data_IF_729761690429
#
_entry.id   IF_729761690429
#
_cell.length_a   1.000
_cell.length_b   1.000
_cell.length_c   1.000
_cell.angle_alpha   90.00
_cell.angle_beta   90.00
_cell.angle_gamma   90.00
#
_symmetry.space_group_name_H-M   'P 1'
#
loop_
_entity.id
_entity.type
_entity.pdbx_description
1 polymer ?
#
# COMPACT_ATOMS: atom_id res chain seq x y z
N UNK A 1 -36.77 -9.62 0.06
CA UNK A 1 -36.88 -8.78 0.98
C UNK A 1 -35.48 -7.78 1.73
N UNK A 2 -35.25 -6.76 1.90
CA UNK A 2 -34.66 -5.73 2.69
C UNK A 2 -34.53 -5.77 4.25
N UNK A 3 -33.59 -5.46 5.16
CA UNK A 3 -32.99 -5.58 6.24
C UNK A 3 -32.58 -4.33 6.15
N UNK A 4 -32.72 -3.10 7.10
CA UNK A 4 -31.57 -2.30 7.57
C UNK A 4 -30.81 -2.86 8.21
N UNK A 5 -29.52 -2.64 7.83
CA UNK A 5 -28.29 -2.82 9.43
C UNK A 5 -28.52 -1.96 10.07
N UNK A 6 -28.49 -2.55 11.75
CA UNK A 6 -28.99 -1.72 12.93
C UNK A 6 -27.79 -0.77 13.32
N UNK A 7 -27.73 0.06 13.90
CA UNK A 7 -26.57 0.68 14.41
C UNK A 7 -25.94 -0.03 15.17
N UNK A 8 -24.61 0.09 15.11
CA UNK A 8 -23.43 -0.87 15.69
C UNK A 8 -23.60 -2.35 15.28
N UNK A 9 -23.91 -2.77 14.23
CA UNK A 9 -23.99 -4.12 13.54
C UNK A 9 -22.97 -4.36 12.32
N UNK A 10 -22.31 -2.56 12.10
CA UNK A 10 -21.52 -2.66 10.94
C UNK A 10 -19.94 -2.49 11.65
N UNK A 11 -18.86 -3.36 11.54
CA UNK A 11 -17.78 -3.22 12.09
C UNK A 11 -17.19 -2.76 10.82
N UNK A 12 -16.20 -1.67 10.80
CA UNK A 12 -14.49 -1.37 9.86
C UNK A 12 -13.20 -1.43 10.80
N UNK A 13 -12.53 -2.93 10.42
CA UNK A 13 -11.36 -3.02 11.36
C UNK A 13 -10.60 -2.60 9.70
N UNK A 14 -9.71 -2.12 10.09
CA UNK A 14 -8.19 -1.41 9.56
C UNK A 14 -7.34 -2.73 10.30
N UNK A 15 -6.64 -3.60 9.13
CA UNK A 15 -5.47 -3.69 9.49
C UNK A 15 -4.34 -3.88 8.71
N UNK A 16 -3.43 -3.56 8.91
CA UNK A 16 -1.64 -3.27 7.90
C UNK A 16 -1.19 -4.67 7.48
N UNK A 17 -1.04 -4.74 6.55
CA UNK A 17 -0.52 -6.00 5.92
C UNK A 17 1.10 -5.78 5.39
N UNK A 18 1.89 -6.52 4.75
CA UNK A 18 3.26 -6.08 4.90
C UNK A 18 3.26 -7.16 3.91
N UNK A 19 4.38 -7.06 2.57
CA UNK A 19 4.70 -7.68 1.69
C UNK A 19 6.39 -6.83 1.04
N UNK A 20 6.81 -8.51 1.55
CA UNK A 20 8.28 -8.26 1.26
C UNK A 20 9.10 -8.34 -0.18
N UNK A 21 10.01 -7.41 -0.74
CA UNK A 21 10.29 -7.48 -1.77
C UNK A 21 11.59 -7.72 -1.54
N UNK A 22 12.38 -7.66 -3.09
CA UNK A 22 13.86 -8.18 -3.26
C UNK A 22 14.37 -7.94 -4.16
N UNK A 23 15.40 -6.99 -4.48
CA UNK A 23 15.91 -6.99 -6.05
C UNK A 23 17.34 -6.85 -5.73
N UNK A 24 17.71 -7.20 -7.43
CA UNK A 24 18.99 -7.42 -7.26
C UNK A 24 19.56 -5.62 -8.51
N UNK A 25 20.76 -6.27 -8.74
CA UNK A 25 21.42 -5.04 -9.79
C UNK A 25 20.70 -5.83 -10.93
N UNK A 26 20.46 -7.10 -11.24
CA UNK A 26 20.12 -7.29 -12.55
C UNK A 26 18.50 -6.83 -12.78
N UNK A 27 17.87 -6.72 -11.84
CA UNK A 27 16.33 -5.84 -11.69
C UNK A 27 16.01 -4.58 -12.55
N UNK A 28 17.14 -4.03 -13.05
CA UNK A 28 17.05 -2.66 -13.57
C UNK A 28 15.32 -2.41 -14.30
N UNK A 29 14.37 -3.48 -14.73
CA UNK A 29 13.45 -3.33 -15.31
C UNK A 29 12.31 -2.81 -14.21
N UNK A 30 12.67 -3.69 -13.36
CA UNK A 30 11.95 -3.11 -12.31
C UNK A 30 11.13 -1.62 -11.65
N UNK A 31 12.04 -0.86 -12.24
CA UNK A 31 11.76 0.61 -11.69
C UNK A 31 12.60 1.20 -10.56
N UNK A 32 13.50 0.10 -10.21
CA UNK A 32 14.12 -0.04 -9.26
C UNK A 32 15.65 0.58 -9.41
N UNK A 33 15.88 2.17 -9.27
CA UNK A 33 17.20 1.77 -9.85
C UNK A 33 18.22 2.58 -9.08
N UNK A 34 19.65 3.27 -9.10
CA UNK A 34 20.25 4.10 -8.45
C UNK A 34 20.77 4.86 -9.17
N UNK A 35 20.77 5.95 -8.32
CA UNK A 35 21.25 7.42 -9.21
C UNK A 35 22.21 8.13 -8.37
N UNK A 36 23.34 8.32 -8.93
CA UNK A 36 24.41 8.86 -8.28
C UNK A 36 24.76 10.25 -7.96
N UNK A 37 24.89 10.93 -6.69
CA UNK A 37 25.51 12.77 -6.50
C UNK A 37 26.48 12.58 -6.14
N UNK A 38 27.09 13.45 -7.09
CA UNK A 38 28.53 13.80 -6.42
C UNK A 38 28.75 15.50 -6.23
N UNK A 39 29.01 16.19 -5.18
CA UNK A 39 29.47 17.20 -4.93
C UNK A 39 30.42 17.92 -5.64
N UNK A 40 30.14 19.41 -6.20
CA UNK A 40 30.87 20.10 -7.41
C UNK A 40 30.22 21.49 -7.04
N UNK A 41 31.45 22.55 -7.92
CA UNK A 41 31.05 23.84 -8.07
C UNK A 41 29.66 24.00 -9.27
N UNK A 42 28.74 24.55 -9.37
CA UNK A 42 27.96 25.21 -10.37
C UNK A 42 28.49 25.96 -11.25
N UNK A 43 30.05 26.46 -11.40
CA UNK A 43 30.02 27.36 -11.99
C UNK A 43 31.00 26.89 -13.36
N UNK A 44 30.37 27.78 -14.85
CA UNK A 44 30.15 27.34 -15.98
C UNK A 44 29.58 25.20 -16.30
N UNK A 45 28.45 24.72 -15.37
CA UNK A 45 27.86 23.99 -16.01
C UNK A 45 27.77 23.53 -17.36
N UNK A 46 28.11 22.19 -17.64
CA UNK A 46 27.56 21.72 -18.98
C UNK A 46 27.37 20.24 -18.67
N UNK A 47 26.14 19.87 -19.34
CA UNK A 47 25.46 18.55 -19.74
C UNK A 47 26.89 17.89 -20.96
N UNK A 48 27.45 18.47 -21.48
CA UNK A 48 28.05 17.77 -22.53
C UNK A 48 29.35 17.26 -22.04
N UNK A 49 30.12 17.19 -20.64
CA UNK A 49 30.77 16.97 -20.00
C UNK A 49 30.68 16.19 -18.49
N UNK A 50 29.70 16.93 -18.33
CA UNK A 50 28.73 16.57 -16.65
C UNK A 50 28.72 14.50 -16.54
N UNK A 51 29.41 14.10 -15.54
CA UNK A 51 28.92 12.78 -15.16
C UNK A 51 27.46 12.46 -14.82
N UNK A 52 26.97 11.33 -15.67
CA UNK A 52 25.54 11.42 -15.76
C UNK A 52 25.57 9.59 -16.35
N UNK A 53 24.22 9.36 -15.69
CA UNK A 53 23.36 7.71 -15.56
C UNK A 53 22.30 7.97 -16.81
N UNK A 54 22.15 7.70 -17.56
CA UNK A 54 20.91 7.56 -18.69
C UNK A 54 20.43 6.08 -18.34
N UNK A 55 19.28 5.95 -17.63
CA UNK A 55 18.47 4.96 -17.92
C UNK A 55 17.29 4.32 -18.44
N UNK A 56 16.97 3.40 -18.78
CA UNK A 56 15.79 2.22 -19.37
C UNK A 56 16.03 2.05 -21.30
N UNK A 57 15.26 2.16 -21.76
CA UNK A 57 15.42 1.49 -23.29
C UNK A 57 15.73 2.79 -23.94
N UNK A 58 17.29 2.52 -24.97
CA UNK A 58 17.66 3.41 -25.65
C UNK A 58 17.01 3.83 -26.82
N UNK A 59 16.17 4.71 -27.27
CA UNK A 59 15.60 5.24 -29.18
C UNK A 59 16.78 5.30 -30.28
N UNK A 60 16.77 4.67 -30.73
CA UNK A 60 18.05 4.99 -32.07
C UNK A 60 17.47 6.31 -32.64
N UNK A 61 16.48 5.92 -32.42
CA UNK A 61 15.89 7.44 -33.75
C UNK A 61 15.76 8.31 -33.42
N UNK A 62 15.29 8.91 -32.31
CA UNK A 62 15.74 9.97 -31.41
C UNK A 62 17.30 10.59 -31.20
N UNK A 63 18.02 9.66 -31.09
CA UNK A 63 19.53 9.97 -31.72
C UNK A 63 19.89 10.53 -32.78
N UNK A 64 19.84 9.66 -33.69
CA UNK A 64 19.74 10.19 -35.49
C UNK A 64 19.13 11.36 -35.71
N UNK A 65 17.81 11.28 -35.26
CA UNK A 65 17.42 12.97 -35.54
C UNK A 65 18.08 14.17 -34.59
N UNK A 66 19.35 14.07 -33.89
CA UNK A 66 19.95 14.94 -33.15
C UNK A 66 18.89 15.34 -32.60
N UNK A 67 18.08 14.68 -31.10
CA UNK A 67 17.07 15.17 -30.60
C UNK A 67 17.68 15.17 -29.39
N UNK A 68 17.37 15.81 -28.37
CA UNK A 68 17.91 16.07 -26.57
C UNK A 68 18.16 14.47 -26.12
N UNK A 69 19.37 14.61 -25.64
CA UNK A 69 20.15 13.61 -24.68
C UNK A 69 18.69 13.09 -23.75
N UNK A 70 18.19 13.96 -23.27
CA UNK A 70 16.64 13.82 -22.71
C UNK A 70 15.85 12.25 -23.52
N UNK A 71 15.80 12.44 -24.52
CA UNK A 71 14.98 12.12 -25.62
C UNK A 71 15.31 10.61 -26.21
N UNK A 72 16.90 10.61 -25.87
CA UNK A 72 17.35 8.99 -26.08
C UNK A 72 17.35 7.84 -25.28
N UNK A 73 16.64 8.07 -23.83
CA UNK A 73 16.52 6.78 -23.09
C UNK A 73 14.83 7.36 -22.62
N UNK A 74 14.20 5.73 -22.55
CA UNK A 74 12.82 5.91 -21.98
C UNK A 74 12.86 6.67 -20.52
N UNK A 75 13.89 6.34 -19.79
CA UNK A 75 13.34 6.80 -18.02
C UNK A 75 14.38 8.65 -18.18
N UNK A 76 15.06 8.27 -18.88
CA UNK A 76 16.14 9.65 -18.95
C UNK A 76 17.53 9.73 -18.80
N UNK A 77 18.13 10.85 -18.76
CA UNK A 77 19.28 11.14 -18.43
C UNK A 77 19.46 12.00 -16.75
N UNK A 78 20.11 11.50 -15.87
CA UNK A 78 20.31 12.26 -14.95
C UNK A 78 21.67 12.32 -14.54
N UNK A 79 21.63 13.67 -14.06
CA UNK A 79 23.11 14.25 -13.76
C UNK A 79 23.70 14.43 -12.31
N UNK A 80 24.97 13.98 -12.36
CA UNK A 80 25.14 13.83 -11.04
C UNK A 80 24.98 15.24 -9.97
N UNK A 81 25.93 16.19 -10.54
CA UNK A 81 25.51 17.37 -9.81
C UNK A 81 24.52 18.14 -9.02
N UNK A 82 23.21 17.97 -10.08
CA UNK A 82 21.96 17.94 -9.74
C UNK A 82 21.30 17.11 -9.27
N UNK A 83 21.65 15.93 -9.09
CA UNK A 83 21.02 15.14 -7.73
C UNK A 83 21.55 15.54 -7.13
N UNK A 84 22.75 15.29 -6.36
CA UNK A 84 23.30 15.86 -5.41
C UNK A 84 22.99 16.48 -4.46
N UNK A 85 22.69 18.06 -5.32
CA UNK A 85 21.44 19.01 -5.00
C UNK A 85 20.65 19.08 -4.98
N UNK A 86 20.02 18.32 -4.75
CA UNK A 86 18.33 18.42 -4.73
C UNK A 86 18.34 17.88 -3.40
N UNK A 87 18.73 16.28 -3.51
CA UNK A 87 18.84 15.85 -2.22
C UNK A 87 19.43 16.18 -0.82
N UNK A 88 20.20 17.15 -0.95
CA UNK A 88 20.93 17.80 -0.28
C UNK A 88 19.73 19.21 0.15
N UNK A 89 19.54 19.64 -0.68
CA UNK A 89 18.45 20.73 -0.52
C UNK A 89 17.03 20.60 0.37
N UNK A 90 16.53 18.91 -0.40
CA UNK A 90 15.11 18.56 0.26
C UNK A 90 15.40 18.24 1.36
N UNK A 91 16.47 17.34 2.18
CA UNK A 91 16.07 16.41 2.43
C UNK A 91 17.25 16.20 3.51
N UNK A 92 18.89 17.42 3.54
CA UNK A 92 19.86 17.75 4.66
C UNK A 92 20.12 18.65 5.00
N UNK A 93 19.94 19.66 4.20
CA UNK A 93 20.33 21.14 4.77
C UNK A 93 19.20 21.86 5.42
N UNK A 94 17.82 22.03 5.87
CA UNK A 94 17.52 21.88 6.94
C UNK A 94 17.76 21.70 8.41
N UNK A 95 17.92 20.88 7.90
CA UNK A 95 18.12 19.92 9.57
C UNK A 95 19.92 20.44 10.05
N UNK A 96 20.88 20.93 9.29
CA UNK A 96 22.37 21.31 9.49
C UNK A 96 22.19 22.84 9.56
N UNK A 97 21.49 23.57 9.00
CA UNK A 97 21.43 24.87 8.39
C UNK A 97 20.70 25.45 9.06
N UNK A 98 21.33 26.97 9.91
CA UNK A 98 20.22 28.14 10.55
C UNK A 98 19.44 28.21 9.57
N UNK A 99 18.04 29.07 9.77
CA UNK A 99 17.20 29.76 9.00
C UNK A 99 18.13 30.91 8.92
N UNK A 100 17.82 31.55 7.34
CA UNK A 100 18.15 32.74 7.43
C UNK A 100 17.51 34.23 8.19
N UNK A 101 16.74 33.78 8.65
CA UNK A 101 16.19 34.69 9.81
C UNK A 101 16.02 33.91 11.11
N UNK A 102 17.10 33.49 11.51
CA UNK A 102 17.06 32.81 13.05
C UNK A 102 18.78 32.21 12.98
N UNK A 103 18.70 32.19 14.03
CA UNK A 103 20.09 31.33 14.78
C UNK A 103 20.34 29.72 15.12
N UNK A 104 18.63 29.29 14.61
CA UNK A 104 18.47 28.19 14.78
C UNK A 104 18.45 27.12 13.76
N UNK A 105 18.56 26.00 13.16
CA UNK A 105 18.27 24.99 12.43
C UNK A 105 16.77 24.92 12.47
N UNK A 106 16.27 24.01 10.85
CA UNK A 106 14.94 23.97 10.95
C UNK A 106 14.58 22.34 10.98
N UNK A 107 14.64 21.56 11.85
CA UNK A 107 14.36 20.20 12.22
C UNK A 107 12.84 19.99 11.32
N UNK A 108 12.24 20.90 11.60
CA UNK A 108 10.62 20.69 11.37
C UNK A 108 10.41 20.53 9.94
N UNK A 109 11.21 20.87 9.16
CA UNK A 109 11.10 20.72 7.14
C UNK A 109 11.68 19.18 7.14
N UNK A 110 12.61 19.01 7.91
CA UNK A 110 13.13 17.29 7.76
C UNK A 110 12.25 16.47 7.17
N UNK A 111 12.09 15.37 6.37
CA UNK A 111 11.32 14.20 6.00
C UNK A 111 12.07 12.81 7.14
N UNK A 112 12.79 12.74 8.34
CA UNK A 112 12.85 12.21 9.17
C UNK A 112 12.27 11.53 10.14
N UNK A 113 12.06 10.35 10.91
CA UNK A 113 11.09 10.15 11.68
C UNK A 113 12.03 10.20 13.53
N UNK A 114 13.64 10.65 13.05
CA UNK A 114 14.63 11.35 14.44
C UNK A 114 14.52 12.39 14.30
N UNK A 115 13.85 12.99 14.66
CA UNK A 115 14.04 15.12 14.04
C UNK A 115 14.47 15.80 14.59
N UNK A 116 15.39 14.80 15.70
CA UNK A 116 16.79 15.86 16.32
C UNK A 116 17.85 14.72 15.97
N UNK A 117 18.69 13.79 15.28
CA UNK A 117 19.27 12.63 15.60
C UNK A 117 21.40 13.46 15.66
N UNK A 118 21.49 13.89 17.01
CA UNK A 118 22.88 13.76 17.27
C UNK A 118 23.40 13.02 17.71
N UNK A 119 24.83 12.63 17.37
CA UNK A 119 25.92 12.06 17.59
C UNK A 119 26.26 12.10 19.17
N UNK A 120 27.10 10.90 19.38
CA UNK A 120 27.81 11.25 21.13
C UNK A 120 28.69 13.25 21.05
N UNK A 121 29.35 13.24 19.91
CA UNK A 121 29.78 14.69 19.73
C UNK A 121 28.72 15.82 20.00
N UNK A 122 27.39 16.02 19.65
CA UNK A 122 26.37 16.86 19.09
C UNK A 122 26.20 17.32 18.40
N UNK A 123 26.93 16.45 17.61
CA UNK A 123 27.28 16.63 15.86
C UNK A 123 25.88 15.97 15.02
N UNK A 124 25.28 16.49 14.06
CA UNK A 124 24.18 15.55 13.00
C UNK A 124 24.38 14.64 12.71
N UNK A 125 23.71 13.54 12.79
CA UNK A 125 23.83 12.65 12.03
C UNK A 125 23.15 12.15 10.84
N UNK A 126 22.25 12.44 10.33
CA UNK A 126 21.90 13.43 8.88
C UNK A 126 22.71 13.99 8.08
N UNK A 127 24.35 13.55 7.63
CA UNK A 127 24.89 13.89 6.64
C UNK A 127 25.00 13.21 5.59
N UNK A 128 25.39 14.15 4.35
CA UNK A 128 25.97 13.73 3.02
C UNK A 128 27.15 14.51 3.32
N UNK A 129 28.12 13.19 2.68
CA UNK A 129 29.74 13.83 2.39
C UNK A 129 29.60 13.89 0.83
N UNK A 130 30.89 14.05 0.35
CA UNK A 130 30.80 14.51 -1.04
C UNK A 130 30.19 13.46 -2.43
N UNK A 131 29.94 12.27 -1.80
CA UNK A 131 29.02 11.64 -2.75
C UNK A 131 28.20 10.79 -2.25
N UNK A 132 27.43 10.46 -3.07
CA UNK A 132 25.99 9.80 -2.51
C UNK A 132 25.26 8.63 -3.64
N UNK A 133 24.58 7.80 -2.87
CA UNK A 133 23.82 7.05 -3.66
C UNK A 133 22.48 6.77 -3.45
N UNK A 134 21.60 7.26 -4.58
CA UNK A 134 19.89 7.38 -4.52
C UNK A 134 19.53 6.06 -4.50
N UNK A 135 18.99 5.18 -3.91
CA UNK A 135 18.42 4.09 -4.54
C UNK A 135 16.88 4.17 -4.47
N UNK A 136 15.86 4.91 -5.40
CA UNK A 136 14.46 4.80 -6.24
C UNK A 136 13.97 3.86 -5.45
N UNK A 137 12.58 3.50 -4.76
CA UNK A 137 12.16 2.22 -4.83
C UNK A 137 10.37 3.12 -5.25
N UNK A 138 9.92 2.82 -6.37
CA UNK A 138 8.68 2.95 -6.58
C UNK A 138 7.48 2.75 -5.70
N UNK A 139 6.51 3.45 -5.75
CA UNK A 139 5.47 4.05 -4.90
C UNK A 139 4.14 2.47 -4.89
N UNK A 140 4.06 1.77 -6.35
CA UNK A 140 3.91 0.00 -6.45
C UNK A 140 4.58 -0.96 -5.69
N UNK A 141 5.59 -0.73 -5.27
CA UNK A 141 6.30 -1.59 -4.43
C UNK A 141 5.81 -1.09 -2.51
N UNK A 142 6.35 -0.17 -2.04
CA UNK A 142 6.13 0.06 -0.74
C UNK A 142 4.42 0.74 -0.52
N UNK A 143 4.01 0.74 -1.64
CA UNK A 143 2.31 1.14 -1.19
C UNK A 143 2.00 2.31 -0.28
N UNK A 144 2.29 2.31 1.14
CA UNK A 144 1.80 3.45 1.87
C UNK A 144 3.51 4.04 2.39
N UNK A 145 4.16 3.28 2.90
CA UNK A 145 4.99 3.63 3.60
C UNK A 145 6.35 2.27 3.06
N UNK A 146 7.40 2.40 3.08
CA UNK A 146 8.31 1.20 3.56
C UNK A 146 8.47 1.22 5.50
N UNK A 147 8.12 -0.33 5.42
CA UNK A 147 7.94 -0.66 6.95
C UNK A 147 9.10 -0.13 7.40
N UNK A 148 9.49 0.74 8.74
CA UNK A 148 10.49 0.48 9.25
C UNK A 148 10.92 -0.38 9.82
N UNK A 149 12.60 -1.01 9.88
CA UNK A 149 13.68 -1.72 10.54
C UNK A 149 13.70 -2.94 9.61
N UNK A 150 12.90 -3.07 8.19
CA UNK A 150 12.83 -4.21 7.28
C UNK A 150 13.79 -3.74 5.71
N UNK A 151 14.68 -2.49 6.05
CA UNK A 151 15.31 -2.17 5.14
C UNK A 151 16.96 -3.16 4.95
N UNK A 152 17.31 -4.23 4.54
CA UNK A 152 18.56 -4.48 4.18
C UNK A 152 19.17 -4.79 2.82
N UNK A 153 20.67 -3.79 2.88
CA UNK A 153 21.45 -3.70 1.64
C UNK A 153 22.38 -4.80 2.28
N UNK A 154 22.54 -5.53 0.98
CA UNK A 154 23.78 -6.18 0.71
C UNK A 154 24.56 -6.15 -0.42
N UNK A 155 26.31 -6.21 -0.24
CA UNK A 155 26.63 -5.35 -1.16
C UNK A 155 27.73 -6.17 -1.14
N UNK A 156 28.57 -6.80 -2.37
CA UNK A 156 29.76 -7.50 -2.83
C UNK A 156 30.56 -6.64 -3.39
N UNK A 157 30.35 -5.54 -3.14
CA UNK A 157 31.74 -4.53 -3.94
C UNK A 157 32.90 -4.88 -3.60
N UNK A 158 32.97 -5.21 -2.49
CA UNK A 158 34.66 -5.12 -1.60
C UNK A 158 35.17 -6.21 -2.29
N UNK A 159 36.39 -6.19 -2.05
CA UNK A 159 36.92 -7.72 -2.81
C UNK A 159 37.01 -8.69 -1.63
N UNK A 160 37.03 -8.78 -0.59
CA UNK A 160 37.22 -9.55 0.42
C UNK A 160 36.24 -9.48 1.46
N UNK A 161 35.26 -9.19 1.25
CA UNK A 161 33.88 -8.64 2.55
C UNK A 161 32.71 -8.57 1.56
N UNK A 162 31.52 -9.38 2.17
CA UNK A 162 30.13 -8.66 1.81
C UNK A 162 30.06 -7.58 2.88
N UNK A 163 29.39 -6.49 2.63
CA UNK A 163 28.90 -5.14 3.19
C UNK A 163 27.10 -5.65 3.45
N UNK A 164 26.84 -5.72 4.85
CA UNK A 164 25.33 -5.70 4.96
C UNK A 164 25.11 -4.53 5.72
N UNK A 165 24.00 -3.45 5.05
CA UNK A 165 23.50 -2.21 5.59
C UNK A 165 22.07 -2.54 6.25
N UNK A 166 22.05 -2.23 7.22
CA UNK A 166 20.90 -2.60 8.17
C UNK A 166 20.20 -1.34 8.48
N UNK A 167 18.88 -1.45 8.76
CA UNK A 167 17.54 -0.27 8.91
C UNK A 167 17.60 -0.41 10.74
N UNK A 168 17.73 0.94 11.18
CA UNK A 168 17.64 1.08 12.65
C UNK A 168 16.06 1.75 12.92
N UNK A 169 14.89 1.23 12.30
CA UNK A 169 13.70 1.50 12.34
C UNK A 169 13.44 3.46 12.56
N UNK A 170 14.28 4.40 12.54
CA UNK A 170 14.85 5.33 12.99
C UNK A 170 15.12 6.33 11.39
N UNK A 171 14.81 5.73 10.56
CA UNK A 171 15.29 6.53 8.98
C UNK A 171 17.39 6.55 9.23
N UNK A 172 17.72 5.63 9.86
CA UNK A 172 19.34 6.01 9.73
C UNK A 172 19.43 4.07 9.10
N UNK A 173 20.70 4.27 8.39
CA UNK A 173 21.25 2.63 8.10
C UNK A 173 22.81 3.12 8.92
N UNK A 174 23.32 1.78 8.72
CA UNK A 174 24.05 1.19 9.88
C UNK A 174 24.79 0.16 9.00
N UNK A 175 26.22 -0.02 8.81
CA UNK A 175 26.73 -1.59 8.93
C UNK A 175 26.81 -2.39 10.03
N UNK A 176 26.03 -3.72 9.76
CA UNK A 176 25.70 -4.70 10.78
C UNK A 176 27.15 -4.84 11.89
N UNK A 177 28.05 -5.02 11.17
CA UNK A 177 29.16 -5.75 11.53
C UNK A 177 30.06 -4.53 12.25
N UNK A 178 29.59 -3.56 12.21
CA UNK A 178 30.03 -2.09 13.04
C UNK A 178 28.67 -1.66 13.88
N UNK A 179 27.71 -2.24 14.29
CA UNK A 179 26.54 -2.26 14.96
C UNK A 179 26.76 -1.56 15.98
N UNK A 180 27.86 -2.07 17.47
CA UNK A 180 28.37 -1.93 18.37
C UNK A 180 29.04 0.06 18.33
N UNK A 181 29.36 0.26 17.30
CA UNK A 181 29.95 1.75 17.35
C UNK A 181 29.07 2.57 17.06
N UNK A 182 27.34 2.05 16.53
CA UNK A 182 26.48 2.80 15.63
C UNK A 182 25.33 3.00 17.15
N UNK A 183 25.37 2.19 17.84
CA UNK A 183 24.54 1.89 19.36
C UNK A 183 25.47 2.81 20.41
N UNK A 184 26.98 2.96 20.16
CA UNK A 184 27.02 4.37 20.60
C UNK A 184 27.13 5.63 20.44
N UNK A 185 26.60 5.93 18.87
CA UNK A 185 26.51 6.88 18.39
C UNK A 185 28.12 7.48 18.14
N UNK A 186 28.95 6.57 17.90
CA UNK A 186 30.85 7.36 18.30
C UNK A 186 31.11 6.78 16.75
N UNK A 187 31.90 8.58 16.55
CA UNK A 187 33.10 8.26 15.44
C UNK A 187 34.35 8.01 15.57
N UNK A 188 34.74 8.20 16.80
CA UNK A 188 36.10 7.84 17.76
C UNK A 188 35.96 6.41 18.77
N UNK A 189 36.03 5.49 18.63
CA UNK A 189 37.00 4.26 19.59
C UNK A 189 38.47 4.69 19.53
N UNK A 190 39.28 5.06 20.90
CA UNK A 190 40.20 5.46 20.77
C UNK A 190 41.47 4.24 20.57
N UNK A 191 41.39 4.09 19.70
CA UNK A 191 42.54 2.31 18.89
C UNK A 191 43.22 2.67 17.23
N UNK A 192 44.20 2.92 17.44
CA UNK A 192 44.70 3.02 15.69
C UNK A 192 44.74 1.90 14.90
N UNK A 193 43.04 1.33 14.92
CA UNK A 193 42.36 0.06 13.87
C UNK A 193 41.05 -0.12 13.83
N UNK A 194 40.61 0.84 14.53
CA UNK A 194 39.04 0.59 15.12
C UNK A 194 38.71 1.68 13.65
N UNK A 195 37.98 1.14 11.97
CA UNK A 195 36.53 1.73 11.87
C UNK A 195 35.76 1.76 12.31
N UNK A 196 35.45 3.04 12.53
CA UNK A 196 34.13 3.65 13.49
C UNK A 196 32.82 3.97 12.70
N UNK A 197 31.90 2.98 12.51
CA UNK A 197 30.79 3.24 12.32
C UNK A 197 29.32 3.99 12.47
N UNK A 198 29.47 5.07 11.77
CA UNK A 198 28.43 5.71 11.99
C UNK A 198 27.07 5.35 11.11
N UNK A 199 26.01 6.18 11.43
CA UNK A 199 25.07 6.19 10.10
C UNK A 199 25.36 6.89 9.33
N UNK A 200 25.76 5.52 8.20
CA UNK A 200 26.27 5.60 6.87
C UNK A 200 25.53 6.10 5.53
N UNK A 201 23.81 5.91 5.80
CA UNK A 201 22.95 6.56 5.24
C UNK A 201 21.19 6.45 5.59
N UNK A 202 20.41 6.78 5.24
CA UNK A 202 19.20 7.13 5.66
C UNK A 202 18.06 6.70 4.77
N UNK A 203 17.17 6.35 5.76
CA UNK A 203 16.00 5.59 4.93
C UNK A 203 14.65 6.34 5.00
N UNK A 204 14.17 6.84 3.78
CA UNK A 204 12.78 7.81 3.42
C UNK A 204 11.58 6.94 3.64
N UNK A 205 11.10 6.61 4.71
CA UNK A 205 10.16 5.53 4.56
C UNK A 205 8.51 6.02 3.75
N UNK A 206 8.31 7.10 3.94
CA UNK A 206 7.25 7.37 3.07
C UNK A 206 7.43 8.21 1.54
N UNK A 207 8.55 8.22 0.95
CA UNK A 207 9.00 8.99 -0.23
C UNK A 207 9.29 7.46 -1.08
N UNK A 208 10.19 6.25 -0.33
CA UNK A 208 10.19 4.84 -0.74
C UNK A 208 11.72 5.19 -1.72
N UNK A 209 12.69 6.33 -1.22
CA UNK A 209 14.03 6.15 -1.65
C UNK A 209 15.08 5.85 -0.19
N UNK A 210 16.57 5.51 -0.68
CA UNK A 210 17.12 5.24 0.36
C UNK A 210 18.51 5.81 -0.29
N UNK A 211 19.11 6.56 0.73
CA UNK A 211 20.17 6.98 0.53
C UNK A 211 21.68 7.23 1.20
N UNK A 212 22.56 6.72 0.16
CA UNK A 212 23.77 6.11 0.81
C UNK A 212 24.81 7.09 0.75
N UNK A 213 25.97 7.38 1.84
CA UNK A 213 26.78 8.71 1.29
C UNK A 213 28.24 7.73 1.94
N UNK A 214 29.24 8.39 1.44
CA UNK A 214 30.72 7.63 1.41
C UNK A 214 31.06 7.99 2.86
N UNK A 215 30.83 7.44 3.82
CA UNK A 215 31.31 7.49 5.40
C UNK A 215 32.69 7.80 5.08
N UNK A 216 33.51 6.97 4.01
CA UNK A 216 34.93 6.40 3.73
C UNK A 216 34.91 5.22 2.88
N UNK A 217 36.45 5.25 2.40
CA UNK A 217 36.50 4.27 1.45
C UNK A 217 35.80 3.33 1.47
N UNK A 218 35.42 2.61 2.38
CA UNK A 218 34.46 1.37 2.31
C UNK A 218 33.31 1.17 2.06
N UNK A 219 32.31 2.67 1.50
CA UNK A 219 31.19 2.75 1.06
C UNK A 219 31.30 3.67 0.05
N UNK A 220 31.98 3.62 -0.80
CA UNK A 220 31.97 4.81 -1.82
C UNK A 220 31.27 3.63 -3.15
N UNK A 221 31.88 2.46 -3.02
CA UNK A 221 31.56 1.83 -4.27
C UNK A 221 30.24 1.09 -4.09
N UNK A 222 29.54 1.21 -2.75
CA UNK A 222 28.36 0.79 -2.37
C UNK A 222 27.49 0.87 -3.61
N UNK A 223 26.66 0.19 -4.04
CA UNK A 223 25.42 0.12 -4.87
C UNK A 223 25.85 0.35 -6.13
N UNK A 224 26.94 0.23 -6.45
CA UNK A 224 27.54 0.92 -7.99
C UNK A 224 28.31 0.02 -8.59
N UNK A 225 28.56 -1.21 -8.48
CA UNK A 225 28.78 -2.48 -9.20
C UNK A 225 27.87 -3.20 -9.68
N UNK A 226 28.16 -4.02 -10.89
CA UNK A 226 27.27 -5.10 -11.33
C UNK A 226 27.58 -6.05 -11.37
N UNK A 227 26.98 -7.43 -11.30
CA UNK A 227 27.05 -8.83 -11.41
C UNK A 227 27.56 -9.86 -10.03
N UNK A 228 28.92 -10.49 -10.21
CA UNK A 228 29.31 -10.83 -8.95
C UNK A 228 29.57 -9.84 -7.77
N UNK A 229 30.15 -8.44 -8.03
CA UNK A 229 30.25 -7.21 -7.19
C UNK A 229 28.83 -6.46 -6.66
N UNK A 230 27.36 -7.26 -7.32
CA UNK A 230 26.03 -6.21 -7.17
C UNK A 230 25.66 -6.19 -5.71
N UNK A 231 24.50 -5.64 -5.92
CA UNK A 231 23.68 -5.20 -4.59
C UNK A 231 22.59 -5.82 -4.60
N UNK A 232 21.90 -6.64 -3.33
CA UNK A 232 20.98 -6.78 -3.12
C UNK A 232 20.21 -6.05 -2.14
N UNK A 233 18.73 -5.82 -2.57
CA UNK A 233 17.95 -4.85 -1.61
C UNK A 233 16.40 -5.72 -1.23
N UNK A 234 16.45 -5.79 0.09
CA UNK A 234 15.51 -6.36 0.82
C UNK A 234 14.65 -5.43 1.53
N UNK A 235 13.38 -5.34 1.71
CA UNK A 235 12.23 -4.62 2.36
C UNK A 235 10.86 -4.95 2.54
N UNK A 236 9.95 -4.32 3.54
CA UNK A 236 8.71 -4.81 3.24
C UNK A 236 8.23 -3.74 3.15
N UNK A 237 7.00 -3.57 1.91
CA UNK A 237 6.24 -2.38 1.76
C UNK A 237 4.64 -2.78 2.58
N UNK A 238 4.13 -1.59 2.91
CA UNK A 238 3.08 -1.91 3.54
C UNK A 238 1.47 -1.38 2.78
N UNK A 239 0.58 -2.09 3.41
CA UNK A 239 -0.90 -1.46 2.55
C UNK A 239 -1.92 -1.53 4.08
N UNK A 240 -2.60 -0.99 4.21
CA UNK A 240 -3.95 -0.98 5.11
C UNK A 240 -5.26 -1.41 4.49
N UNK A 241 -5.28 -2.45 4.67
CA UNK A 241 -6.76 -3.16 4.49
C UNK A 241 -8.20 -3.06 5.27
N UNK A 242 -9.07 -2.55 4.56
CA UNK A 242 -10.11 -2.75 5.76
C UNK A 242 -11.26 -3.83 5.33
N UNK A 243 -11.19 -4.21 6.56
CA UNK A 243 -12.44 -5.53 6.91
C UNK A 243 -14.01 -4.44 7.17
N UNK A 244 -14.77 -5.39 6.24
CA UNK A 244 -16.27 -4.35 6.54
C UNK A 244 -16.67 -6.04 7.22
N UNK A 245 -16.97 -5.98 8.70
CA UNK A 245 -17.93 -6.70 9.12
C UNK A 245 -19.48 -6.32 9.54
N UNK A 246 -20.55 -7.42 8.84
CA UNK A 246 -22.11 -6.90 9.06
C UNK A 246 -22.71 -7.75 9.49
N UNK A 247 -23.05 -7.51 10.78
CA UNK A 247 -24.23 -8.55 11.32
C UNK A 247 -25.11 -8.05 11.01
N UNK A 248 -25.91 -9.09 10.28
CA UNK A 248 -27.64 -9.42 10.07
C UNK A 248 -28.58 -10.40 11.00
N UNK A 249 -29.10 -10.08 12.78
CA UNK A 249 -29.57 -10.78 13.20
C UNK A 249 -31.02 -10.82 12.69
N UNK A 250 -31.88 -12.04 12.34
CA UNK A 250 -32.68 -12.37 11.61
C UNK A 250 -33.31 -13.01 13.07
N UNK A 251 -34.66 -12.74 13.48
CA UNK A 251 -35.85 -12.72 14.69
C UNK A 251 -36.09 -13.85 13.88
N UNK A 252 -37.03 -14.53 14.86
CA UNK A 252 -37.95 -15.64 14.15
C UNK A 252 -39.31 -14.98 13.68
N UNK A 253 -39.70 -15.82 12.94
CA UNK A 253 -41.06 -15.13 12.11
C UNK A 253 -40.53 -13.56 11.18
N UNK A 254 -39.39 -13.63 10.73
CA UNK A 254 -39.03 -11.99 10.28
C UNK A 254 -39.02 -12.17 8.62
N UNK A 255 -39.23 -13.36 8.51
CA UNK A 255 -38.73 -14.01 6.86
C UNK A 255 -39.15 -14.64 6.50
N UNK A 256 -40.52 -15.27 6.73
CA UNK A 256 -41.15 -16.34 6.34
C UNK A 256 -41.66 -16.43 4.62
N UNK A 257 -41.43 -15.67 4.24
CA UNK A 257 -41.81 -15.36 2.45
C UNK A 257 -40.06 -16.11 2.01
N UNK A 258 -40.14 -16.94 0.57
CA UNK A 258 -39.35 -17.01 -0.41
C UNK A 258 -39.44 -16.79 -1.22
N UNK A 259 -38.28 -15.78 -1.80
CA UNK A 259 -38.03 -15.48 -3.17
C UNK A 259 -37.52 -16.39 -4.10
N UNK A 260 -36.90 -17.62 -3.71
CA UNK A 260 -36.88 -18.13 -4.63
C UNK A 260 -37.41 -18.97 -5.96
N UNK A 261 -37.39 -19.09 -7.25
CA UNK A 261 -38.15 -19.36 -8.18
C UNK A 261 -38.42 -20.48 -7.96
N UNK A 262 -37.77 -21.89 -7.74
CA UNK A 262 -37.72 -23.18 -7.86
C UNK A 262 -38.69 -23.66 -6.49
N UNK A 263 -39.36 -22.94 -5.37
CA UNK A 263 -40.10 -23.01 -4.74
C UNK A 263 -41.59 -23.35 -4.94
N UNK A 264 -41.77 -22.87 -6.13
CA UNK A 264 -43.45 -22.65 -6.51
C UNK A 264 -43.02 -23.36 -8.12
N UNK A 265 -44.16 -24.38 -8.43
CA UNK A 265 -44.58 -24.31 -9.24
C UNK A 265 -44.78 -23.61 -10.38
N UNK A 266 -44.12 -23.72 -11.79
CA UNK A 266 -44.36 -22.55 -13.03
C UNK A 266 -42.71 -21.98 -12.56
N UNK A 267 -41.77 -21.66 -11.46
CA UNK A 267 -40.82 -21.20 -11.47
C UNK A 267 -40.95 -19.55 -10.90
N UNK A 268 -42.22 -19.55 -10.45
CA UNK A 268 -41.96 -17.95 -9.69
C UNK A 268 -41.86 -17.64 -8.71
N UNK A 269 -41.21 -16.45 -8.95
CA UNK A 269 -40.34 -15.65 -7.70
C UNK A 269 -41.26 -14.67 -6.84
N UNK A 270 -42.41 -13.83 -7.44
CA UNK A 270 -42.99 -13.36 -6.95
C UNK A 270 -43.81 -13.24 -5.76
N UNK A 271 -43.83 -12.54 -4.49
CA UNK A 271 -45.18 -12.40 -3.79
C UNK A 271 -46.41 -11.56 -3.68
N UNK A 272 -47.11 -11.69 -3.47
CA UNK A 272 -48.60 -10.92 -3.30
C UNK A 272 -48.13 -10.04 -2.23
N UNK A 273 -48.07 -8.70 -2.45
CA UNK A 273 -48.09 -7.14 -1.84
C UNK A 273 -49.60 -7.44 -1.30
N UNK A 274 -49.91 -6.99 0.06
CA UNK A 274 -51.06 -6.31 0.12
C UNK A 274 -51.26 -4.98 0.00
N UNK A 275 -52.50 -4.49 0.19
CA UNK A 275 -52.67 -3.23 -0.29
C UNK A 275 -52.14 -2.47 0.92
N UNK A 276 -51.83 -2.48 1.86
CA UNK A 276 -51.10 -1.98 3.00
C UNK A 276 -49.95 -2.23 2.88
N UNK A 277 -49.13 -1.43 2.35
CA UNK A 277 -47.50 -1.68 2.40
C UNK A 277 -46.89 -1.14 3.62
N UNK A 278 -47.16 -0.38 4.65
CA UNK A 278 -47.05 -0.01 5.68
C UNK A 278 -45.96 -0.87 6.02
N UNK A 279 -46.07 -2.21 6.18
CA UNK A 279 -45.67 -2.93 7.01
C UNK A 279 -43.74 -3.75 6.40
N UNK A 280 -43.49 -2.99 5.40
CA UNK A 280 -42.61 -3.00 4.45
C UNK A 280 -41.37 -1.70 5.22
N UNK A 281 -42.06 -0.95 5.75
CA UNK A 281 -41.45 0.61 5.89
C UNK A 281 -40.93 0.58 7.53
N UNK A 282 -41.57 -0.03 8.27
CA UNK A 282 -41.74 0.82 9.72
C UNK A 282 -40.70 -1.03 10.62
N UNK A 283 -39.68 -0.64 11.38
CA UNK A 283 -39.26 -1.68 12.53
C UNK A 283 -39.95 -2.11 13.41
N UNK A 284 -40.39 -3.54 13.84
CA UNK A 284 -40.88 -3.98 14.57
C UNK A 284 -40.86 -5.57 14.28
N UNK A 285 -41.86 -6.52 15.66
CA UNK A 285 -42.35 -7.71 15.67
C UNK A 285 -43.46 -7.05 15.29
N UNK A 286 -43.92 -7.68 14.12
CA UNK A 286 -45.43 -7.51 14.05
C UNK A 286 -46.87 -8.52 14.17
N UNK A 287 -47.49 -7.95 15.33
CA UNK A 287 -48.57 -9.07 15.62
C UNK A 287 -48.81 -9.50 14.29
N UNK A 288 -49.13 -10.97 14.30
CA UNK A 288 -49.70 -11.46 12.90
C UNK A 288 -51.29 -10.72 12.49
N UNK A 289 -51.23 -10.50 11.21
CA UNK A 289 -52.35 -10.01 10.81
C UNK A 289 -53.44 -11.29 10.99
N UNK A 290 -54.32 -11.30 11.96
CA UNK A 290 -55.43 -12.00 12.35
C UNK A 290 -56.23 -11.41 11.85
N UNK A 291 -57.12 -11.50 10.29
CA UNK A 291 -58.42 -10.96 10.20
C UNK A 291 -58.38 -11.43 8.69
N UNK A 292 -59.04 -12.48 7.88
CA UNK A 292 -59.75 -11.86 6.76
C UNK A 292 -58.92 -11.94 5.66
N UNK A 293 -58.20 -11.61 5.28
CA UNK A 293 -57.17 -11.22 3.88
C UNK A 293 -57.11 -12.88 3.98
N UNK A 294 -56.50 -13.99 3.85
CA UNK A 294 -56.22 -14.96 3.71
C UNK A 294 -57.30 -16.22 3.75
N UNK A 295 -58.39 -15.80 3.77
CA UNK A 295 -59.95 -16.43 3.92
C UNK A 295 -60.70 -16.62 2.97
N UNK A 296 -60.61 -15.89 2.13
CA UNK A 296 -61.03 -15.82 0.50
C UNK A 296 -60.06 -16.35 -0.60
N UNK A 297 -58.77 -16.79 -0.26
CA UNK A 297 -58.08 -17.58 -1.30
C UNK A 297 -59.22 -18.92 -1.43
N UNK A 298 -60.07 -18.96 -2.37
CA UNK A 298 -60.63 -19.84 -2.82
C UNK A 298 -59.89 -20.32 -4.14
N UNK A 299 -59.29 -21.57 -4.46
CA UNK A 299 -58.80 -21.88 -5.01
C UNK A 299 -59.17 -21.42 -6.60
N UNK A 300 -58.43 -20.87 -7.05
CA UNK A 300 -58.67 -20.36 -8.83
C UNK A 300 -57.09 -20.35 -8.93
N UNK A 301 -56.80 -21.47 -10.24
CA UNK A 301 -55.94 -21.49 -10.66
C UNK A 301 -56.39 -20.88 -12.31
N UNK A 302 -56.06 -19.90 -12.62
CA UNK A 302 -56.66 -18.59 -13.78
C UNK A 302 -55.16 -18.56 -14.41
N UNK A 303 -55.14 -19.07 -15.72
CA UNK A 303 -54.12 -18.75 -16.83
C UNK A 303 -54.39 -17.14 -17.62
N UNK A 304 -53.32 -16.75 -18.05
CA UNK A 304 -52.82 -15.32 -18.37
C UNK A 304 -54.66 -14.49 -19.51
N UNK A 305 -54.87 -13.83 -18.38
CA UNK A 305 -55.86 -12.62 -19.29
C UNK A 305 -55.32 -11.37 -18.61
N UNK A 306 -53.90 -11.25 -19.39
CA UNK A 306 -53.73 -9.75 -19.90
C UNK A 306 -53.89 -8.31 -18.85
N UNK A 307 -53.26 -8.61 -18.17
CA UNK A 307 -52.54 -6.95 -17.27
C UNK A 307 -52.04 -7.65 -15.87
N UNK A 308 -52.09 -8.74 -15.12
CA UNK A 308 -51.72 -8.64 -13.57
C UNK A 308 -50.94 -10.18 -13.34
N UNK A 309 -49.53 -9.85 -12.90
CA UNK A 309 -48.45 -10.41 -12.67
C UNK A 309 -48.74 -10.99 -11.21
N UNK A 310 -49.72 -12.11 -11.12
CA UNK A 310 -50.57 -12.70 -10.17
C UNK A 310 -49.18 -14.07 -9.44
N UNK A 311 -48.61 -14.33 -8.53
CA UNK A 311 -47.57 -14.92 -7.77
C UNK A 311 -48.67 -15.75 -7.74
N UNK A 312 -47.37 -17.04 -7.71
CA UNK A 312 -48.22 -18.95 -7.89
C UNK A 312 -48.64 -18.91 -6.00
N UNK A 313 -50.00 -19.46 -6.39
CA UNK A 313 -51.03 -19.07 -4.89
C UNK A 313 -50.36 -20.67 -4.56
N UNK A 314 -49.43 -21.82 -4.62
CA UNK A 314 -49.16 -22.84 -3.85
C UNK A 314 -48.00 -22.70 -3.87
N UNK A 315 -47.23 -23.61 -3.07
CA UNK A 315 -45.84 -24.37 -3.30
C UNK A 315 -45.46 -25.55 -3.09
N UNK A 316 -44.46 -25.84 -3.96
CA UNK A 316 -44.30 -27.63 -4.35
C UNK A 316 -43.48 -28.51 -2.85
N UNK A 317 -44.47 -29.31 -3.07
CA UNK A 317 -44.37 -30.71 -1.91
C UNK A 317 -43.45 -30.54 -1.45
N UNK A 318 -42.33 -30.17 -1.98
CA UNK A 318 -40.96 -30.54 -1.86
C UNK A 318 -40.13 -29.59 -0.45
N UNK A 319 -41.06 -28.45 -0.77
CA UNK A 319 -41.19 -27.22 0.39
C UNK A 319 -42.07 -27.21 1.50
N UNK A 320 -43.56 -28.28 1.14
CA UNK A 320 -44.42 -27.90 2.09
C UNK A 320 -44.52 -28.80 3.13
N UNK A 321 -43.23 -29.79 3.06
CA UNK A 321 -43.29 -30.87 4.28
C UNK A 321 -43.08 -30.19 5.67
N UNK A 322 -43.18 -31.19 6.72
CA UNK A 322 -42.51 -30.75 8.39
C UNK A 322 -41.34 -31.04 8.25
N UNK A 323 -40.67 -31.99 7.32
CA UNK A 323 -39.22 -32.01 7.38
C UNK A 323 -38.42 -30.49 6.98
N UNK A 324 -38.82 -29.65 6.46
CA UNK A 324 -38.37 -28.57 5.86
C UNK A 324 -37.62 -27.43 6.15
N UNK A 325 -36.66 -27.71 6.22
CA UNK A 325 -35.99 -26.46 7.38
C UNK A 325 -35.43 -25.46 6.05
N UNK A 326 -36.27 -23.86 6.30
CA UNK A 326 -35.70 -22.67 5.14
C UNK A 326 -34.77 -22.02 5.61
N UNK A 327 -33.54 -22.08 4.80
CA UNK A 327 -32.50 -21.71 4.79
C UNK A 327 -31.76 -20.55 3.93
N UNK A 328 -31.18 -19.61 4.30
CA UNK A 328 -30.82 -18.10 3.40
C UNK A 328 -29.58 -19.03 2.24
N UNK A 329 -30.22 -18.63 0.94
CA UNK A 329 -29.36 -19.37 0.10
C UNK A 329 -28.38 -18.19 -0.28
N UNK A 330 -29.14 -16.91 -0.58
CA UNK A 330 -28.43 -16.18 -1.30
C UNK A 330 -28.24 -14.08 -0.12
N UNK A 331 -27.77 -13.56 -0.07
CA UNK A 331 -27.71 -12.31 0.62
C UNK A 331 -26.71 -11.52 -0.10
N UNK A 332 -27.85 -10.37 -0.43
CA UNK A 332 -27.17 -9.14 -1.04
C UNK A 332 -26.61 -8.02 -0.32
N UNK A 333 -25.79 -7.26 0.03
CA UNK A 333 -25.64 -5.78 0.35
C UNK A 333 -26.17 -4.72 -0.45
N UNK A 334 -26.93 -3.94 -0.27
CA UNK A 334 -27.43 -2.72 -0.88
C UNK A 334 -26.80 -1.31 -0.13
N UNK A 335 -26.75 -0.36 -0.86
CA UNK A 335 -26.39 0.77 -0.32
C UNK A 335 -27.63 2.08 0.17
N UNK A 336 -27.56 2.81 0.45
CA UNK A 336 -29.35 3.83 0.15
C UNK A 336 -29.64 3.92 -0.84
N UNK A 337 -29.05 3.98 -1.91
CA UNK A 337 -29.80 3.78 -3.27
C UNK A 337 -30.38 3.01 -3.52
N UNK A 338 -30.22 1.82 -2.70
CA UNK A 338 -30.60 0.68 -3.30
C UNK A 338 -29.33 0.07 -4.99
N UNK A 339 -28.46 0.31 -4.60
CA UNK A 339 -27.25 -0.05 -5.57
C UNK A 339 -26.77 -1.41 -4.82
N UNK A 340 -26.60 -2.51 -5.68
CA UNK A 340 -26.03 -3.89 -4.75
C UNK A 340 -24.67 -3.78 -4.62
N UNK A 341 -24.36 -3.39 -4.09
CA UNK A 341 -22.23 -3.61 -3.42
C UNK A 341 -21.91 -4.64 -3.17
N UNK A 342 -22.64 -5.34 -2.95
CA UNK A 342 -21.79 -7.09 -3.08
C UNK A 342 -22.95 -8.49 -2.38
N UNK A 343 -22.67 -9.44 -3.13
CA UNK A 343 -23.67 -10.97 -3.52
C UNK A 343 -22.61 -11.83 -2.43
N UNK A 344 -23.26 -12.94 -1.54
CA UNK A 344 -22.69 -13.52 -0.73
C UNK A 344 -23.62 -15.06 -1.73
N UNK A 345 -23.43 -16.21 -2.08
CA UNK A 345 -24.14 -17.25 -2.52
C UNK A 345 -23.57 -18.51 -2.01
N UNK A 346 -24.57 -19.46 -1.89
CA UNK A 346 -23.76 -21.13 -1.97
C UNK A 346 -23.78 -21.34 -3.23
N UNK A 347 -22.35 -22.19 -3.07
CA UNK A 347 -22.26 -22.68 -4.45
C UNK A 347 -23.43 -23.43 -5.09
N UNK A 348 -24.33 -24.52 -4.33
CA UNK A 348 -25.74 -25.09 -4.72
C UNK A 348 -26.72 -24.70 -4.31
N UNK A 349 -27.27 -23.99 -3.90
CA UNK A 349 -28.41 -23.62 -2.99
C UNK A 349 -29.75 -24.27 -3.47
#
# INVERSE_FOLDING_TARGET
MFKPIGSGNATITPFKVFKQYEFTDADSGSGVFILEGTSGSYFNYSTASAQSKSLGTFNELSRSLGKDKDTWFSIGTFYNLPVYNSINHLYYKFEQQNNPKGLSPQPQFSFNQDPWPRDSSGSFLNRIHNSLRVINIPRKFFGEEIKPGTVQLIDNSLTDETLTLVDDERGHLYDSVYSSSFARRSSSLSGSNVVVGDSVGNVFYDQGFIVITDTGSKYGNVAKLEGTDGYELEFQGTKTIREYEFLCNIQEYEYNGTDNISATPGRSGSQLLGSDLSGFFMEGIHTQLTGSVYNEVGTQEEYDTGSVYRPSGVYSNFVTHSAFNPYITSIGLYDDNKELLAVAKLARP
#
